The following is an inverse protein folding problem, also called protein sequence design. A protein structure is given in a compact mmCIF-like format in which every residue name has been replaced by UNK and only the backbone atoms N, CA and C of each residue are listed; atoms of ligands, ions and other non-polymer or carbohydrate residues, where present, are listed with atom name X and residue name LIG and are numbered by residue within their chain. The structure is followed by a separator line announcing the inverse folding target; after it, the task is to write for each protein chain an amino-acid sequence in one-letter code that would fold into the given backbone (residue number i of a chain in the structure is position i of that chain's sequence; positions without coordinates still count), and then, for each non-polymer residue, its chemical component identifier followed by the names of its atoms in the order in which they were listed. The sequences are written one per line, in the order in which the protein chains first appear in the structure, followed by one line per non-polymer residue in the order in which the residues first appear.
data_IF_595361396833
#
_entry.id   IF_595361396833
#
_cell.length_a   1.000
_cell.length_b   1.000
_cell.length_c   1.000
_cell.angle_alpha   90.00
_cell.angle_beta   90.00
_cell.angle_gamma   90.00
#
_symmetry.space_group_name_H-M   'P 1'
#
loop_
_entity.id
_entity.type
_entity.pdbx_description
1 polymer ?
#
# COMPACT_ATOMS: atom_id res chain seq x y z
N UNK A 1 -31.74 -9.01 16.00
CA UNK A 1 -30.62 -10.29 14.82
C UNK A 1 -29.32 -8.79 14.75
N UNK A 2 -28.62 -8.98 15.62
CA UNK A 2 -27.49 -8.19 15.38
C UNK A 2 -26.24 -8.69 14.43
N UNK A 3 -26.68 -7.51 13.33
CA UNK A 3 -25.09 -7.76 12.17
C UNK A 3 -23.82 -8.13 12.98
N UNK A 4 -23.62 -9.33 12.75
CA UNK A 4 -22.08 -9.21 13.23
C UNK A 4 -21.18 -8.41 12.10
N UNK A 5 -20.67 -7.60 12.84
CA UNK A 5 -19.76 -6.53 11.47
C UNK A 5 -18.75 -7.57 11.89
N UNK A 6 -18.19 -8.34 10.84
CA UNK A 6 -16.93 -8.78 11.14
C UNK A 6 -15.87 -7.20 10.60
N UNK A 7 -15.78 -6.42 11.54
CA UNK A 7 -14.15 -5.44 11.69
C UNK A 7 -13.35 -6.32 11.38
N UNK A 8 -12.53 -6.22 10.07
CA UNK A 8 -11.06 -6.34 9.94
C UNK A 8 -10.59 -5.89 11.06
N UNK A 9 -9.38 -6.62 11.74
CA UNK A 9 -8.97 -5.91 13.12
C UNK A 9 -8.47 -4.96 12.94
N UNK A 10 -8.97 -3.58 14.31
CA UNK A 10 -8.46 -2.97 14.16
C UNK A 10 -7.16 -2.37 13.17
N UNK A 11 -6.91 -1.40 12.16
CA UNK A 11 -5.54 -0.96 12.03
C UNK A 11 -4.90 -0.44 13.14
N UNK A 12 -3.90 -1.20 13.63
CA UNK A 12 -3.19 -0.19 14.94
C UNK A 12 -2.79 0.97 13.65
N UNK A 13 -2.96 1.88 14.02
CA UNK A 13 -2.37 2.74 13.80
C UNK A 13 -0.53 3.36 13.99
N UNK A 14 0.00 1.99 13.88
CA UNK A 14 1.74 1.45 14.28
C UNK A 14 2.21 2.33 13.25
N UNK A 15 2.18 3.34 12.77
CA UNK A 15 2.62 4.52 12.20
C UNK A 15 2.64 6.09 12.67
N UNK A 16 1.37 6.33 13.28
CA UNK A 16 1.37 7.78 14.10
C UNK A 16 0.63 8.12 13.00
N UNK A 17 -0.27 7.90 12.15
CA UNK A 17 -0.87 8.69 11.13
C UNK A 17 -1.56 9.76 11.65
N UNK A 18 -2.23 10.83 10.85
CA UNK A 18 -2.99 11.31 11.61
C UNK A 18 -4.66 11.16 11.24
N UNK A 19 -5.67 11.55 11.34
CA UNK A 19 -7.33 11.51 11.32
C UNK A 19 -7.35 11.14 9.69
N UNK A 20 -6.67 12.51 9.24
CA UNK A 20 -6.90 12.92 7.73
C UNK A 20 -6.12 11.79 6.66
N UNK A 21 -4.85 11.28 7.55
CA UNK A 21 -3.85 10.76 6.59
C UNK A 21 -5.08 9.05 6.99
N UNK A 22 -5.51 8.76 7.59
CA UNK A 22 -6.31 7.66 8.22
C UNK A 22 -7.77 7.81 7.16
N UNK A 23 -8.36 8.46 7.16
CA UNK A 23 -9.25 8.79 6.26
C UNK A 23 -8.67 8.44 4.48
N UNK A 24 -7.64 9.17 4.56
CA UNK A 24 -7.19 9.18 2.84
C UNK A 24 -7.00 7.81 2.60
N UNK A 25 -5.87 6.82 3.20
CA UNK A 25 -5.83 5.41 3.22
C UNK A 25 -6.76 4.64 2.94
N UNK A 26 -8.52 4.98 3.82
CA UNK A 26 -9.23 3.92 3.55
C UNK A 26 -9.87 4.24 2.16
N UNK A 27 -9.93 5.43 2.09
CA UNK A 27 -10.56 5.97 0.53
C UNK A 27 -9.60 5.42 -0.28
N UNK A 28 -8.27 5.40 -0.30
CA UNK A 28 -7.39 4.97 -1.71
C UNK A 28 -7.78 3.03 -1.32
N UNK A 29 -7.81 3.05 -0.69
CA UNK A 29 -8.13 1.22 -0.40
C UNK A 29 -9.88 1.00 -1.10
N UNK A 30 -10.59 1.57 -0.72
CA UNK A 30 -12.27 1.79 -1.02
C UNK A 30 -11.61 1.44 -2.31
N UNK A 31 -11.08 2.34 -3.33
CA UNK A 31 -11.22 2.88 -4.92
C UNK A 31 -10.32 1.50 -5.10
N UNK A 32 -9.02 1.00 -4.88
CA UNK A 32 -8.38 0.06 -5.52
C UNK A 32 -9.56 -0.92 -5.21
N UNK A 33 -10.64 -0.96 -4.43
CA UNK A 33 -10.89 -2.27 -3.92
C UNK A 33 -12.63 -2.55 -5.25
N UNK A 34 -13.07 -1.00 -5.49
CA UNK A 34 -13.86 -0.47 -6.57
C UNK A 34 -13.10 -0.76 -8.25
N UNK A 35 -11.80 -0.98 -8.19
CA UNK A 35 -11.24 -0.56 -9.38
C UNK A 35 -10.95 0.25 -9.85
N UNK A 36 -10.64 1.71 -9.18
CA UNK A 36 -11.01 2.70 -9.67
C UNK A 36 -9.23 3.28 -9.39
N UNK A 37 -8.42 2.11 -10.28
CA UNK A 37 -6.94 2.60 -10.01
C UNK A 37 -5.89 3.45 -10.08
N UNK A 38 -6.91 4.60 -11.20
CA UNK A 38 -5.85 5.75 -11.36
C UNK A 38 -6.00 6.99 -10.50
N UNK A 39 -7.65 6.94 -9.57
CA UNK A 39 -7.69 7.62 -8.76
C UNK A 39 -7.28 6.87 -7.17
N UNK A 40 -7.18 5.83 -7.03
CA UNK A 40 -6.19 5.24 -5.82
C UNK A 40 -4.36 6.30 -6.03
N UNK A 41 -3.97 5.74 -7.36
CA UNK A 41 -3.16 6.29 -7.27
C UNK A 41 -2.61 7.23 -7.28
N UNK A 42 -3.33 8.56 -7.68
CA UNK A 42 -3.03 9.97 -7.73
C UNK A 42 -3.26 10.01 -6.24
N UNK A 43 -4.15 9.69 -5.73
CA UNK A 43 -4.34 9.88 -4.15
C UNK A 43 -3.58 9.64 -3.19
N UNK A 44 -2.76 8.24 -3.52
CA UNK A 44 -1.70 7.71 -2.90
C UNK A 44 -0.17 8.46 -3.27
N UNK A 45 -0.23 8.75 -4.60
CA UNK A 45 0.90 9.89 -5.11
C UNK A 45 0.96 11.15 -4.33
N UNK A 46 -0.34 11.77 -4.02
CA UNK A 46 -0.33 13.17 -3.00
C UNK A 46 -0.38 13.07 -2.20
N UNK A 47 -0.69 11.63 -1.24
CA UNK A 47 -0.31 11.63 0.28
C UNK A 47 1.60 11.10 0.53
N UNK A 48 1.97 10.68 -0.96
CA UNK A 48 3.51 10.51 -0.88
C UNK A 48 4.11 11.67 -0.37
N UNK A 49 3.82 12.45 -1.31
CA UNK A 49 4.28 14.28 -1.88
C UNK A 49 4.40 14.42 -0.19
N UNK A 50 3.52 14.29 0.26
CA UNK A 50 3.14 15.10 1.63
C UNK A 50 4.05 14.03 2.87
N UNK A 51 4.08 13.09 2.54
CA UNK A 51 5.01 12.42 3.45
C UNK A 51 5.74 11.20 2.95
N UNK A 52 7.01 11.25 2.34
CA UNK A 52 7.18 10.65 1.64
C UNK A 52 8.13 9.53 1.93
N UNK A 53 7.79 8.61 3.17
CA UNK A 53 7.99 7.63 4.01
C UNK A 53 7.26 7.09 5.01
N UNK A 54 5.77 7.34 4.14
CA UNK A 54 4.72 7.02 5.17
C UNK A 54 4.40 5.64 4.18
N UNK A 55 5.37 4.88 5.05
CA UNK A 55 4.74 3.08 5.08
C UNK A 55 3.63 2.69 4.27
N UNK A 56 2.57 2.95 5.24
CA UNK A 56 1.38 2.03 4.31
C UNK A 56 1.18 2.42 2.93
N UNK A 57 1.51 4.23 2.62
CA UNK A 57 1.38 4.52 1.57
C UNK A 57 2.39 4.03 0.28
N UNK A 58 3.15 3.62 1.02
CA UNK A 58 4.38 2.76 0.08
C UNK A 58 3.93 1.23 -0.04
N UNK A 59 3.66 0.84 0.92
CA UNK A 59 3.08 -0.59 0.51
C UNK A 59 1.86 -0.65 -0.38
N UNK A 60 0.86 0.74 -0.31
CA UNK A 60 -0.43 0.50 -1.33
C UNK A 60 -0.15 0.76 -2.73
N UNK A 61 0.93 1.76 -2.83
CA UNK A 61 1.38 2.16 -4.72
C UNK A 61 2.29 0.58 -4.49
N UNK A 62 3.07 -0.20 -4.00
CA UNK A 62 3.56 -1.43 -4.15
C UNK A 62 2.43 -2.00 -4.72
N UNK A 63 1.49 -2.09 -3.93
CA UNK A 63 0.00 -3.54 -4.16
C UNK A 63 -0.27 -2.66 -5.84
N UNK A 64 -0.98 -1.67 -6.20
CA UNK A 64 -1.47 -0.94 -6.94
C UNK A 64 -0.39 -1.55 -8.65
N UNK A 65 0.91 -1.01 -8.27
CA UNK A 65 1.87 -1.29 -9.79
C UNK A 65 1.90 -2.73 -9.67
N UNK A 66 2.10 -3.34 -8.94
CA UNK A 66 3.08 -4.86 -9.14
C UNK A 66 1.52 -6.07 -9.28
N UNK A 67 -0.01 -6.00 -8.36
CA UNK A 67 -0.94 -6.55 -8.53
C UNK A 67 -2.38 -5.52 -9.82
N UNK A 68 -1.87 -4.78 -10.10
CA UNK A 68 -2.90 -4.79 -11.11
C UNK A 68 -2.29 -3.78 -12.36
N UNK A 69 -1.39 -3.00 -12.13
CA UNK A 69 -0.70 -2.45 -13.43
C UNK A 69 0.16 -3.42 -13.86
N UNK A 70 0.70 -4.25 -13.28
CA UNK A 70 2.00 -5.46 -13.65
C UNK A 70 2.83 -5.01 -13.46
N UNK A 71 3.25 -3.89 -13.69
CA UNK A 71 4.91 -2.48 -13.32
C UNK A 71 5.68 -3.09 -12.21
N UNK A 72 6.22 -4.29 -12.27
CA UNK A 72 6.54 -4.96 -11.10
C UNK A 72 8.27 -4.45 -10.89
N UNK A 73 9.11 -3.57 -11.78
CA UNK A 73 9.75 -2.93 -11.16
C UNK A 73 9.48 -1.48 -10.41
N UNK A 74 8.36 -1.23 -10.98
CA UNK A 74 8.12 -0.02 -10.00
C UNK A 74 7.89 -0.22 -8.68
N UNK A 75 6.70 -1.83 -8.51
CA UNK A 75 6.71 -2.08 -7.43
C UNK A 75 7.84 -2.57 -6.66
N UNK A 76 8.51 -3.29 -7.26
CA UNK A 76 9.76 -3.69 -6.13
C UNK A 76 10.60 -2.34 -5.90
N UNK A 77 10.52 -1.10 -6.61
CA UNK A 77 11.13 -0.27 -5.83
C UNK A 77 10.12 0.58 -5.45
N UNK A 78 9.09 0.15 -4.31
CA UNK A 78 8.02 0.65 -3.45
C UNK A 78 8.51 0.09 -2.18
N UNK A 79 8.76 -1.48 -2.18
CA UNK A 79 8.66 -2.30 -1.89
C UNK A 79 10.35 -2.02 -0.86
N UNK A 80 11.57 -2.16 -2.08
CA UNK A 80 12.77 -1.57 -1.23
C UNK A 80 12.62 -0.18 -0.58
N UNK A 81 11.92 0.87 -0.84
CA UNK A 81 12.02 2.04 -0.16
C UNK A 81 11.12 1.75 1.25
N UNK A 82 10.23 1.15 1.12
CA UNK A 82 9.71 -0.05 2.42
C UNK A 82 10.91 -0.24 3.33
N UNK A 83 11.58 -1.48 2.61
CA UNK A 83 12.44 -2.09 3.45
C UNK A 83 13.67 -1.45 3.93
N UNK A 84 13.68 -0.07 3.41
CA UNK A 84 14.79 0.78 4.00
C UNK A 84 14.18 1.89 5.22
N UNK A 85 13.35 1.48 5.06
CA UNK A 85 12.22 2.29 6.35
C UNK A 85 12.39 1.36 7.57
N UNK A 86 11.80 0.16 7.36
CA UNK A 86 11.75 -0.80 8.39
C UNK A 86 12.15 -2.24 7.92
N UNK A 87 13.72 -2.77 7.79
CA UNK A 87 13.81 -3.78 7.20
C UNK A 87 13.65 -4.71 8.02
N UNK A 88 12.80 -5.15 9.05
CA UNK A 88 11.93 -6.14 9.40
C UNK A 88 10.78 -6.68 8.56
N UNK A 89 10.12 -5.66 7.84
CA UNK A 89 8.97 -5.72 6.86
C UNK A 89 8.65 -7.19 6.37
N UNK A 90 8.34 -8.18 7.48
CA UNK A 90 8.19 -9.03 6.37
C UNK A 90 7.64 -9.58 4.87
N UNK A 91 6.53 -8.72 4.81
CA UNK A 91 5.55 -8.59 4.24
C UNK A 91 6.28 -7.89 2.85
N UNK A 92 6.80 -6.81 2.79
CA UNK A 92 7.09 -5.45 1.70
C UNK A 92 8.83 -7.26 1.39
N UNK A 93 9.13 -7.96 1.94
CA UNK A 93 10.11 -8.53 1.63
C UNK A 93 9.73 -9.82 1.14
N UNK A 94 8.13 -10.51 1.28
CA UNK A 94 7.98 -11.20 0.53
C UNK A 94 7.18 -11.02 -1.22
N UNK A 95 6.82 -9.78 -0.50
CA UNK A 95 6.21 -9.17 -2.54
C UNK A 95 7.20 -8.58 -3.26
N UNK A 96 8.06 -7.93 -2.61
CA UNK A 96 9.19 -7.60 -3.20
C UNK A 96 9.88 -8.84 -4.02
N UNK A 97 9.71 -10.06 -3.46
CA UNK A 97 11.05 -11.50 -3.98
C UNK A 97 9.55 -11.84 -5.07
N UNK A 98 8.65 -11.51 -4.57
CA UNK A 98 7.54 -12.60 -5.62
C UNK A 98 7.77 -11.70 -7.48
N UNK A 99 7.32 -10.13 -7.16
CA UNK A 99 7.91 -9.44 -8.44
C UNK A 99 9.15 -9.55 -9.07
N UNK A 100 10.19 -10.04 -8.38
CA UNK A 100 11.26 -10.08 -8.85
C UNK A 100 11.18 -11.38 -9.87
N UNK A 101 11.04 -12.49 -9.13
CA UNK A 101 10.33 -13.47 -10.04
C UNK A 101 9.89 -13.18 -11.22
N UNK A 102 8.65 -12.33 -11.11
CA UNK A 102 7.78 -12.32 -12.64
C UNK A 102 8.37 -11.46 -13.60
N UNK A 103 9.70 -10.34 -13.19
CA UNK A 103 10.49 -9.64 -13.40
C UNK A 103 11.47 -10.01 -14.54
N UNK A 104 11.65 -11.73 -13.83
CA UNK A 104 12.82 -12.25 -14.61
C UNK A 104 12.34 -13.62 -15.51
N UNK A 105 11.00 -13.31 -15.61
CA UNK A 105 10.23 -13.89 -17.15
C UNK A 105 10.26 -13.57 -18.24
#
# INVERSE_FOLDING_TARGET
MTRASMTPPAFHNTYNLSESQLEQLDRAEELMETQKLNHAENLLLEMLEKSPECIPVLNNLGVIYGKYFLEYEKAISYYEKVLSLEPSNEWARNERRRYERYNSY
#
